data_IF_561359035351
#
_entry.id   IF_561359035351
#
_cell.length_a   1.000
_cell.length_b   1.000
_cell.length_c   1.000
_cell.angle_alpha   90.00
_cell.angle_beta   90.00
_cell.angle_gamma   90.00
#
_symmetry.space_group_name_H-M   'P 1'
#
loop_
_entity.id
_entity.type
_entity.pdbx_description
1 polymer ?
#
# COMPACT_ATOMS: atom_id res chain seq x y z
N UNK A 1 7.39 -0.67 -30.32
CA UNK A 1 6.73 -2.41 -29.69
C UNK A 1 7.57 -1.37 -28.41
N UNK A 2 6.50 -1.53 -27.73
CA UNK A 2 6.91 -1.41 -26.52
C UNK A 2 5.99 -2.98 -25.65
N UNK A 3 6.91 -3.76 -25.46
CA UNK A 3 6.84 -4.80 -24.43
C UNK A 3 5.80 -4.40 -23.43
N UNK A 4 5.08 -5.13 -23.77
CA UNK A 4 3.76 -5.26 -22.41
C UNK A 4 4.46 -6.18 -21.28
N UNK A 5 5.54 -6.82 -20.87
CA UNK A 5 5.99 -7.96 -20.07
C UNK A 5 5.58 -6.13 -18.04
N UNK A 6 4.13 -6.68 -18.27
CA UNK A 6 4.41 -5.74 -16.54
C UNK A 6 5.17 -6.90 -15.91
N UNK A 7 6.65 -5.71 -15.54
CA UNK A 7 8.06 -6.14 -14.32
C UNK A 7 6.73 -5.94 -12.78
N UNK A 8 6.10 -7.14 -12.41
CA UNK A 8 5.95 -7.56 -10.84
C UNK A 8 7.56 -8.39 -10.59
N UNK A 9 7.95 -8.00 -9.13
CA UNK A 9 8.85 -8.22 -9.13
C UNK A 9 8.29 -8.71 -7.41
N UNK A 10 8.32 -10.23 -7.23
CA UNK A 10 7.70 -10.69 -5.87
C UNK A 10 8.83 -10.76 -4.79
N UNK A 11 8.30 -11.08 -3.63
CA UNK A 11 9.00 -10.39 -2.64
C UNK A 11 8.41 -10.97 -1.51
N UNK A 12 8.90 -12.00 -0.44
CA UNK A 12 8.06 -12.10 0.84
C UNK A 12 6.99 -11.61 1.44
N UNK A 13 6.55 -10.61 1.46
CA UNK A 13 6.03 -9.48 2.04
C UNK A 13 4.85 -8.47 1.19
N UNK A 14 5.11 -9.51 -0.04
CA UNK A 14 4.46 -8.00 -1.03
C UNK A 14 4.79 -8.68 -2.59
N UNK A 15 4.05 -7.53 -3.49
CA UNK A 15 4.62 -7.33 -4.78
C UNK A 15 4.62 -5.95 -5.65
N UNK A 16 5.81 -5.75 -5.71
CA UNK A 16 6.18 -4.26 -6.48
C UNK A 16 5.68 -4.51 -7.89
N UNK A 17 4.84 -3.39 -8.25
CA UNK A 17 4.88 -3.33 -10.22
C UNK A 17 5.10 -1.93 -10.71
N UNK A 18 5.53 -1.87 -11.33
CA UNK A 18 5.39 -0.70 -12.34
C UNK A 18 4.32 -0.56 -13.58
N UNK A 19 3.79 -1.19 -13.37
CA UNK A 19 2.58 -1.21 -14.30
C UNK A 19 2.10 0.00 -14.57
N UNK A 20 1.26 0.94 -15.73
CA UNK A 20 0.97 2.42 -15.71
C UNK A 20 -0.17 2.25 -15.83
N UNK A 21 -0.80 0.75 -16.54
CA UNK A 21 -2.09 0.29 -16.97
C UNK A 21 -2.94 -0.87 -16.41
N UNK A 22 -2.35 -0.77 -15.54
CA UNK A 22 -2.80 -2.44 -14.99
C UNK A 22 -3.26 -2.24 -13.71
N UNK A 23 -4.25 -3.11 -12.80
CA UNK A 23 -5.53 -3.04 -12.38
C UNK A 23 -4.84 -2.15 -10.97
N UNK A 24 -3.79 -1.86 -10.54
CA UNK A 24 -3.25 -1.37 -9.22
C UNK A 24 -3.17 -0.16 -9.63
N UNK A 25 -2.49 0.73 -11.33
CA UNK A 25 -2.90 2.06 -11.58
C UNK A 25 -4.07 2.20 -11.69
N UNK A 26 -4.72 1.69 -12.53
CA UNK A 26 -6.33 2.05 -12.46
C UNK A 26 -7.18 2.18 -11.12
N UNK A 27 -6.38 1.47 -10.09
CA UNK A 27 -6.96 1.89 -8.17
C UNK A 27 -6.61 3.39 -7.74
N UNK A 28 -4.67 3.18 -8.59
CA UNK A 28 -4.61 4.61 -8.25
C UNK A 28 -4.94 5.60 -8.33
N UNK A 29 -5.48 5.79 -9.89
CA UNK A 29 -6.18 7.14 -10.29
C UNK A 29 -7.98 6.84 -9.69
N UNK A 30 -7.93 5.90 -9.66
CA UNK A 30 -9.55 5.99 -9.12
C UNK A 30 -9.89 6.38 -7.56
N UNK A 31 -8.52 5.99 -6.59
CA UNK A 31 -8.13 7.07 -5.57
C UNK A 31 -8.23 8.38 -5.47
N UNK A 32 -7.18 9.00 -6.65
CA UNK A 32 -7.08 10.37 -6.79
C UNK A 32 -8.79 10.85 -7.22
N UNK A 33 -8.90 10.11 -8.47
CA UNK A 33 -10.27 10.74 -8.68
C UNK A 33 -11.57 10.92 -8.04
N UNK A 34 -11.67 10.13 -7.16
CA UNK A 34 -13.18 9.81 -5.99
C UNK A 34 -12.93 10.44 -4.63
N UNK A 35 -11.28 10.08 -4.42
CA UNK A 35 -11.06 10.54 -2.84
C UNK A 35 -10.20 12.19 -2.70
N UNK A 36 -9.78 12.10 -3.85
CA UNK A 36 -8.48 13.64 -3.91
C UNK A 36 -7.41 13.29 -3.38
N UNK A 37 -7.22 11.90 -3.12
CA UNK A 37 -5.59 11.59 -2.42
C UNK A 37 -5.02 9.81 -2.88
N UNK A 38 -4.04 9.92 -2.96
CA UNK A 38 -3.21 8.59 -3.19
C UNK A 38 -3.75 7.27 -2.28
N UNK A 39 -3.83 6.00 -2.43
CA UNK A 39 -4.12 4.82 -2.04
C UNK A 39 -3.52 4.58 -0.58
N UNK A 40 -3.91 3.96 0.28
CA UNK A 40 -2.83 3.37 1.35
C UNK A 40 -2.59 2.14 0.94
N UNK A 41 -1.42 1.59 1.18
CA UNK A 41 -0.96 0.22 0.95
C UNK A 41 -1.79 -0.83 1.14
N UNK A 42 -2.52 -1.04 2.28
CA UNK A 42 -3.68 -1.86 2.60
C UNK A 42 -5.25 -1.74 1.69
N UNK A 43 -5.85 -0.59 1.39
CA UNK A 43 -6.37 -0.40 0.70
C UNK A 43 -6.02 -0.27 -1.07
N UNK A 44 -4.65 0.03 -1.52
CA UNK A 44 -4.76 -0.34 -3.01
C UNK A 44 -4.23 -2.24 -3.46
N UNK A 45 -3.78 -3.01 -2.23
CA UNK A 45 -4.01 -4.23 -2.08
C UNK A 45 -5.41 -4.86 -2.51
N UNK A 46 -5.72 -4.46 -1.48
CA UNK A 46 -7.57 -5.36 -1.42
C UNK A 46 -8.44 -5.17 -2.75
N UNK A 47 -8.30 -3.25 -3.04
CA UNK A 47 -8.88 -3.07 -4.11
C UNK A 47 -8.53 -4.11 -5.57
N UNK A 48 -6.94 -4.10 -5.56
CA UNK A 48 -6.43 -4.64 -6.73
C UNK A 48 -6.38 -6.05 -6.62
N UNK A 49 -6.68 -6.97 -5.70
CA UNK A 49 -6.80 -8.31 -5.46
C UNK A 49 -8.56 -8.55 -5.74
N UNK A 50 -9.34 -7.74 -5.21
CA UNK A 50 -10.29 -8.06 -5.55
C UNK A 50 -10.97 -8.11 -7.39
N UNK A 51 -10.43 -7.11 -7.72
CA UNK A 51 -10.81 -6.87 -9.31
C UNK A 51 -9.77 -8.11 -9.90
N UNK A 52 -8.47 -8.24 -9.80
CA UNK A 52 -7.73 -9.50 -10.23
C UNK A 52 -8.53 -10.45 -10.45
N UNK A 53 -8.89 -11.13 -9.31
CA UNK A 53 -9.71 -12.21 -8.79
C UNK A 53 -11.18 -11.83 -9.79
N UNK A 54 -11.26 -11.02 -10.12
CA UNK A 54 -12.79 -10.98 -11.10
C UNK A 54 -13.72 -10.81 -10.23
N UNK A 55 -13.64 -10.61 -8.76
CA UNK A 55 -14.59 -10.50 -7.67
C UNK A 55 -15.68 -8.83 -7.34
N UNK A 56 -14.76 -8.18 -7.86
CA UNK A 56 -15.48 -6.95 -8.41
C UNK A 56 -14.74 -6.20 -9.66
N UNK A 57 -15.83 -5.35 -10.27
CA UNK A 57 -15.69 -4.76 -11.62
C UNK A 57 -14.82 -3.72 -11.58
N UNK A 58 -14.23 -2.42 -12.21
CA UNK A 58 -13.72 -1.61 -11.67
C UNK A 58 -14.84 -0.52 -11.62
N UNK A 59 -16.17 -0.58 -12.67
CA UNK A 59 -17.81 0.21 -11.88
C UNK A 59 -18.06 0.08 -10.83
N UNK A 60 -18.01 -1.55 -10.39
CA UNK A 60 -18.08 -1.59 -8.68
C UNK A 60 -17.74 -1.20 -7.51
N UNK A 61 -15.87 -0.90 -8.43
CA UNK A 61 -15.33 -0.12 -7.18
C UNK A 61 -15.57 0.95 -7.03
N UNK A 62 -15.25 1.88 -7.78
CA UNK A 62 -16.16 3.34 -8.31
C UNK A 62 -17.33 3.45 -7.58
N UNK A 63 -18.13 2.81 -7.41
CA UNK A 63 -19.19 2.65 -6.65
C UNK A 63 -18.67 2.56 -4.74
N UNK A 64 -17.92 1.37 -4.48
CA UNK A 64 -17.44 1.69 -3.02
C UNK A 64 -16.58 2.77 -2.67
N UNK A 65 -16.23 3.75 -3.48
CA UNK A 65 -15.45 4.81 -3.33
C UNK A 65 -16.45 5.90 -2.95
N UNK A 66 -17.67 6.17 -4.19
CA UNK A 66 -18.02 7.29 -4.13
C UNK A 66 -19.80 6.80 -2.73
N UNK A 67 -19.78 6.19 -2.63
CA UNK A 67 -20.55 5.68 -1.39
C UNK A 67 -20.17 5.09 -0.06
N UNK A 68 -19.00 5.22 -0.49
CA UNK A 68 -17.90 5.13 1.17
C UNK A 68 -18.04 6.40 2.21
N UNK A 69 -17.98 5.99 3.61
CA UNK A 69 -17.74 7.19 4.35
C UNK A 69 -17.08 8.25 4.27
N UNK A 70 -15.99 7.68 4.11
CA UNK A 70 -14.65 8.65 3.77
C UNK A 70 -15.49 9.55 2.31
N UNK A 71 -16.12 9.59 1.44
CA UNK A 71 -16.65 10.20 0.84
C UNK A 71 -17.72 10.98 0.72
N UNK A 72 -18.33 10.76 1.87
CA UNK A 72 -19.88 11.05 2.29
C UNK A 72 -19.02 12.12 3.21
N UNK A 73 -18.14 11.50 4.04
CA UNK A 73 -18.25 12.57 5.10
C UNK A 73 -17.26 13.95 4.75
N UNK A 74 -16.50 13.58 3.78
CA UNK A 74 -15.18 14.79 2.74
C UNK A 74 -16.36 15.80 1.98
N UNK A 75 -17.46 15.01 1.13
CA UNK A 75 -17.98 15.62 0.41
C UNK A 75 -19.32 15.88 0.41
N UNK A 76 -20.05 14.68 1.27
CA UNK A 76 -21.72 15.09 0.95
C UNK A 76 -21.87 14.35 0.62
N UNK A 77 -23.59 14.81 0.03
CA UNK A 77 -24.18 13.92 -1.55
C UNK A 77 -24.37 15.34 -2.31
N UNK A 78 -23.00 15.47 -3.50
CA UNK A 78 -22.98 16.60 -3.67
C UNK A 78 -24.28 16.06 -5.32
N UNK A 79 -24.45 16.89 -5.92
CA UNK A 79 -25.60 17.61 -6.71
C UNK A 79 -25.08 17.08 -8.21
N UNK A 80 -25.30 16.88 -9.22
CA UNK A 80 -24.48 16.41 -10.62
C UNK A 80 -23.38 17.70 -10.79
N UNK A 81 -23.81 19.20 -10.88
CA UNK A 81 -22.95 20.17 -11.17
C UNK A 81 -22.03 19.93 -10.27
N UNK A 82 -21.95 19.88 -9.16
CA UNK A 82 -20.71 19.71 -7.74
C UNK A 82 -20.20 18.39 -8.03
N UNK A 83 -20.58 17.44 -8.22
CA UNK A 83 -19.77 16.06 -8.66
C UNK A 83 -18.96 16.30 -9.63
N UNK A 84 -19.03 16.84 -10.66
CA UNK A 84 -18.62 16.71 -11.91
C UNK A 84 -17.43 18.07 -11.72
N UNK A 85 -17.92 19.18 -10.81
CA UNK A 85 -16.45 19.97 -10.76
C UNK A 85 -15.57 19.43 -9.49
N UNK A 86 -15.89 18.75 -8.92
CA UNK A 86 -15.37 17.95 -7.84
C UNK A 86 -13.94 17.32 -8.61
N UNK A 87 -15.00 16.16 -9.68
CA UNK A 87 -13.67 15.29 -10.28
C UNK A 87 -12.60 16.38 -10.93
N UNK A 88 -13.15 17.39 -11.43
CA UNK A 88 -12.26 18.53 -12.15
C UNK A 88 -10.80 19.12 -11.06
N UNK A 89 -11.42 19.01 -9.90
CA UNK A 89 -10.30 19.34 -8.87
C UNK A 89 -9.47 18.25 -9.15
N UNK A 90 -10.22 17.18 -8.77
CA UNK A 90 -9.29 16.19 -8.21
C UNK A 90 -8.35 15.49 -9.17
N UNK A 91 -8.74 15.21 -10.34
CA UNK A 91 -8.26 14.54 -11.50
C UNK A 91 -7.11 16.23 -12.33
N UNK A 92 -7.87 17.16 -12.75
CA UNK A 92 -7.40 17.69 -13.75
C UNK A 92 -6.54 19.00 -12.20
N UNK A 93 -7.16 19.38 -10.95
CA UNK A 93 -6.53 20.40 -10.39
C UNK A 93 -7.00 21.62 -10.88
N UNK A 94 -8.13 21.68 -11.45
CA UNK A 94 -8.69 23.17 -11.90
C UNK A 94 -9.92 22.96 -11.82
N UNK A 95 -10.52 24.48 -12.43
CA UNK A 95 -12.40 23.86 -12.03
C UNK A 95 -12.54 23.75 -13.88
N UNK A 96 -13.60 23.76 -13.83
CA UNK A 96 -14.13 23.01 -15.64
C UNK A 96 -14.57 24.19 -16.30
N UNK A 97 -14.05 24.46 -17.31
CA UNK A 97 -14.67 25.00 -18.24
C UNK A 97 -16.28 25.21 -18.45
N UNK A 98 -16.99 26.20 -19.14
CA UNK A 98 -18.22 26.18 -19.42
C UNK A 98 -18.63 24.83 -19.97
N UNK A 99 -17.76 24.42 -21.00
CA UNK A 99 -18.68 23.56 -22.10
C UNK A 99 -18.28 21.97 -21.40
N UNK A 100 -16.99 22.06 -21.07
CA UNK A 100 -16.78 20.73 -20.39
C UNK A 100 -17.87 20.44 -18.83
N UNK A 101 -18.12 21.07 -18.24
CA UNK A 101 -18.80 21.02 -17.18
C UNK A 101 -20.34 20.89 -18.07
N UNK A 102 -20.70 21.37 -19.18
CA UNK A 102 -21.90 21.17 -19.46
C UNK A 102 -22.43 19.79 -20.34
N UNK A 103 -21.02 19.55 -20.73
CA UNK A 103 -20.82 17.85 -21.63
C UNK A 103 -21.53 17.02 -20.44
N UNK A 104 -20.85 16.78 -19.58
CA UNK A 104 -21.04 16.01 -18.41
C UNK A 104 -22.08 15.90 -17.62
N UNK A 105 -22.94 17.21 -17.41
CA UNK A 105 -24.15 17.21 -16.79
C UNK A 105 -24.64 17.06 -17.43
N UNK A 106 -25.20 17.54 -18.72
CA UNK A 106 -26.17 16.53 -19.99
C UNK A 106 -26.00 15.34 -20.34
N UNK A 107 -24.94 14.62 -19.93
CA UNK A 107 -24.83 13.24 -20.09
C UNK A 107 -25.12 12.13 -18.85
N UNK A 108 -25.10 13.08 -17.99
CA UNK A 108 -25.63 12.47 -16.46
C UNK A 108 -27.36 12.42 -16.79
N UNK A 109 -27.56 13.68 -17.16
CA UNK A 109 -28.88 14.25 -17.28
C UNK A 109 -29.80 12.93 -18.17
N UNK A 110 -29.03 12.66 -19.31
CA UNK A 110 -29.17 11.90 -20.35
C UNK A 110 -29.12 10.09 -19.87
N UNK A 111 -28.86 10.02 -18.52
CA UNK A 111 -28.97 8.61 -18.51
C UNK A 111 -27.67 8.11 -18.18
N UNK A 112 -26.17 8.61 -18.54
CA UNK A 112 -24.96 8.18 -17.89
C UNK A 112 -24.66 8.22 -16.35
N UNK A 113 -24.66 6.96 -15.91
CA UNK A 113 -24.47 6.66 -14.54
C UNK A 113 -22.80 7.24 -14.10
N UNK A 114 -22.93 8.31 -12.55
CA UNK A 114 -21.87 8.84 -11.90
C UNK A 114 -20.59 8.00 -11.91
N UNK A 115 -20.46 6.65 -12.06
CA UNK A 115 -19.60 5.70 -11.90
C UNK A 115 -18.71 5.59 -13.39
N UNK A 116 -19.56 5.97 -14.31
CA UNK A 116 -18.83 6.06 -15.75
C UNK A 116 -18.61 7.22 -15.83
N UNK A 117 -18.87 8.30 -15.13
CA UNK A 117 -18.08 10.01 -15.14
C UNK A 117 -17.15 9.79 -14.42
N UNK A 118 -16.83 9.04 -13.59
CA UNK A 118 -15.79 8.95 -12.92
C UNK A 118 -14.58 8.66 -13.43
N UNK A 119 -14.95 6.74 -14.16
CA UNK A 119 -13.75 6.29 -15.13
C UNK A 119 -13.31 7.12 -16.09
N UNK A 120 -14.66 7.84 -16.57
CA UNK A 120 -14.43 8.90 -17.91
C UNK A 120 -12.88 10.39 -17.52
N UNK A 121 -12.84 10.30 -16.32
CA UNK A 121 -12.32 11.41 -15.34
C UNK A 121 -10.86 10.11 -15.33
N UNK A 122 -10.54 8.93 -14.24
CA UNK A 122 -10.00 8.12 -13.61
C UNK A 122 -9.03 7.99 -15.03
N UNK A 123 -9.61 7.34 -16.10
CA UNK A 123 -9.05 6.72 -16.95
C UNK A 123 -8.93 7.94 -18.23
N UNK A 124 -9.08 9.01 -18.08
CA UNK A 124 -8.62 10.34 -19.73
C UNK A 124 -6.90 9.92 -19.58
N UNK A 125 -6.75 10.24 -20.89
CA UNK A 125 -5.77 10.43 -21.06
C UNK A 125 -4.58 11.50 -20.39
N UNK A 126 -5.53 12.51 -19.96
CA UNK A 126 -4.75 13.85 -18.82
C UNK A 126 -4.54 13.32 -17.73
N UNK A 127 -5.59 11.96 -17.12
CA UNK A 127 -5.02 11.58 -15.76
C UNK A 127 -3.47 10.70 -16.16
N UNK A 128 -3.99 9.40 -16.70
CA UNK A 128 -2.91 8.67 -17.38
C UNK A 128 -1.42 9.24 -17.15
N UNK A 129 -1.52 10.33 -18.40
CA UNK A 129 0.07 11.24 -18.50
C UNK A 129 0.32 11.91 -17.26
N UNK A 130 -0.38 12.45 -16.51
CA UNK A 130 0.00 13.02 -15.04
C UNK A 130 0.18 12.02 -14.01
N UNK A 131 -0.36 10.95 -14.09
CA UNK A 131 -0.03 9.71 -13.32
C UNK A 131 1.57 9.01 -13.70
N UNK A 132 1.64 8.76 -15.05
CA UNK A 132 2.56 7.85 -15.14
C UNK A 132 4.12 8.03 -14.69
N UNK A 133 4.59 8.98 -14.37
CA UNK A 133 6.12 9.43 -13.70
C UNK A 133 5.67 8.63 -12.21
N UNK A 134 4.74 9.19 -11.76
CA UNK A 134 4.69 8.18 -10.19
C UNK A 134 4.76 6.67 -10.43
N UNK A 135 3.62 6.47 -11.15
CA UNK A 135 3.73 4.75 -11.08
C UNK A 135 4.56 4.15 -11.77
N UNK A 136 5.18 4.79 -13.02
CA UNK A 136 6.74 4.11 -13.35
C UNK A 136 7.91 4.25 -12.23
N UNK A 137 8.06 4.75 -11.07
CA UNK A 137 8.44 4.40 -10.29
C UNK A 137 7.73 3.38 -8.91
N UNK A 138 6.92 2.58 -9.77
CA UNK A 138 6.44 1.45 -9.00
C UNK A 138 5.58 1.82 -7.63
N UNK A 139 4.46 1.13 -7.71
CA UNK A 139 3.34 0.55 -6.77
C UNK A 139 3.16 -0.35 -5.63
N UNK A 140 3.57 -0.39 -4.32
CA UNK A 140 4.03 -1.80 -3.40
C UNK A 140 2.39 -2.42 -2.83
N UNK A 141 2.81 -3.43 -3.30
CA UNK A 141 1.11 -3.98 -3.46
C UNK A 141 2.21 -5.44 -1.56
N UNK A 142 1.47 -4.77 -0.65
CA UNK A 142 1.61 -5.52 0.44
C UNK A 142 1.02 -6.88 1.17
N UNK A 143 1.87 -7.93 1.29
CA UNK A 143 1.10 -8.96 1.55
C UNK A 143 0.47 -9.45 2.71
N UNK A 144 -0.75 -9.17 2.65
CA UNK A 144 -1.79 -9.12 4.27
C UNK A 144 -1.69 -9.82 5.21
N UNK A 145 -1.17 -11.15 4.58
CA UNK A 145 -0.46 -12.18 5.54
C UNK A 145 0.29 -11.89 6.03
N UNK A 146 1.92 -11.90 5.46
CA UNK A 146 3.08 -11.37 5.92
C UNK A 146 2.86 -9.80 6.89
N UNK A 147 2.02 -9.20 6.34
CA UNK A 147 1.89 -7.79 7.83
C UNK A 147 1.53 -8.52 8.82
N UNK A 148 0.23 -9.32 9.12
CA UNK A 148 -0.25 -10.01 10.22
C UNK A 148 0.96 -10.70 10.83
N UNK A 149 1.43 -11.63 10.16
CA UNK A 149 2.86 -12.30 10.47
C UNK A 149 3.77 -11.10 11.40
N UNK A 150 4.50 -10.31 10.60
CA UNK A 150 5.09 -9.23 11.29
C UNK A 150 4.40 -8.38 12.51
N UNK A 151 3.06 -8.15 12.61
CA UNK A 151 2.49 -7.59 13.77
C UNK A 151 2.74 -8.47 15.05
N UNK A 152 2.11 -9.70 14.88
CA UNK A 152 2.45 -10.67 15.74
C UNK A 152 3.83 -10.98 16.28
N UNK A 153 4.78 -11.28 15.31
CA UNK A 153 6.10 -11.01 15.87
C UNK A 153 6.57 -9.74 16.57
N UNK A 154 5.96 -8.82 16.24
CA UNK A 154 6.36 -7.16 16.76
C UNK A 154 5.47 -7.23 18.70
N UNK A 155 4.11 -8.15 18.34
CA UNK A 155 3.06 -8.06 19.60
C UNK A 155 3.43 -9.33 20.32
N UNK A 156 4.27 -9.92 19.94
CA UNK A 156 4.36 -11.29 21.31
C UNK A 156 6.54 -11.22 21.65
N UNK A 157 7.22 -10.75 20.44
CA UNK A 157 8.48 -11.07 20.71
C UNK A 157 9.54 -9.41 20.66
N UNK A 158 8.48 -8.67 20.78
CA UNK A 158 9.03 -6.87 20.17
C UNK A 158 9.96 -6.85 19.41
N UNK A 159 10.08 -7.33 18.26
CA UNK A 159 11.19 -7.16 17.31
C UNK A 159 10.19 -8.20 15.71
N UNK A 160 10.55 -7.26 14.19
CA UNK A 160 10.39 -7.56 13.17
C UNK A 160 11.09 -8.87 12.81
N UNK A 161 10.08 -9.80 12.01
CA UNK A 161 10.47 -11.11 11.94
C UNK A 161 11.80 -11.14 11.02
N UNK A 162 12.71 -12.16 11.52
CA UNK A 162 13.66 -12.49 10.47
C UNK A 162 12.85 -13.48 9.24
N UNK A 163 14.25 -13.45 7.56
CA UNK A 163 13.40 -13.85 6.51
C UNK A 163 12.66 -15.42 6.26
N UNK A 164 13.56 -16.16 7.22
CA UNK A 164 12.97 -17.64 6.95
C UNK A 164 11.85 -17.75 7.91
N UNK A 165 11.88 -16.65 9.11
CA UNK A 165 10.69 -17.30 10.25
C UNK A 165 9.33 -16.44 9.46
N UNK A 166 9.26 -14.70 8.43
CA UNK A 166 8.14 -14.68 8.11
C UNK A 166 8.01 -14.90 7.00
N UNK A 167 8.72 -16.24 5.86
CA UNK A 167 8.24 -16.78 5.17
C UNK A 167 7.26 -17.90 5.38
N UNK A 168 8.08 -18.99 6.07
CA UNK A 168 7.88 -19.68 6.57
C UNK A 168 6.41 -19.34 7.32
N UNK A 169 5.88 -18.68 8.05
CA UNK A 169 4.54 -18.04 8.66
C UNK A 169 3.93 -17.88 7.82
N UNK A 170 3.75 -16.95 6.93
CA UNK A 170 3.33 -16.68 5.96
C UNK A 170 2.47 -17.38 5.03
N UNK A 171 3.46 -18.57 4.63
CA UNK A 171 3.35 -19.70 3.98
C UNK A 171 2.24 -20.50 4.65
N UNK A 172 2.37 -20.75 6.11
CA UNK A 172 1.35 -21.25 6.73
C UNK A 172 0.13 -20.63 6.95
N UNK A 173 0.34 -19.24 6.94
CA UNK A 173 -0.96 -18.55 6.63
C UNK A 173 -1.83 -18.94 5.33
N UNK A 174 -0.92 -18.89 4.40
CA UNK A 174 -1.39 -18.96 3.09
C UNK A 174 -2.52 -20.38 2.83
N UNK A 175 -1.63 -21.02 3.61
CA UNK A 175 -2.25 -23.14 4.13
C UNK A 175 -3.53 -22.75 4.98
N UNK A 176 -3.91 -21.94 5.13
CA UNK A 176 -5.34 -21.90 6.48
C UNK A 176 -4.61 -21.77 8.05
N UNK A 177 -3.55 -21.16 8.26
CA UNK A 177 -3.02 -21.62 9.64
C UNK A 177 -4.02 -20.13 10.31
N UNK A 178 -4.46 -19.49 11.26
CA UNK A 178 -5.52 -18.93 11.97
C UNK A 178 -4.40 -18.12 12.70
N UNK A 179 -4.63 -16.81 12.95
CA UNK A 179 -3.77 -15.53 13.89
C UNK A 179 -3.52 -16.51 15.35
N UNK A 180 -4.74 -17.48 15.65
CA UNK A 180 -5.33 -17.73 17.10
C UNK A 180 -3.75 -18.70 17.13
N UNK A 181 -3.89 -19.71 15.99
CA UNK A 181 -2.42 -20.90 16.06
C UNK A 181 -1.35 -20.20 15.98
N UNK A 182 -1.25 -19.00 15.42
CA UNK A 182 -0.06 -18.62 15.13
C UNK A 182 0.68 -18.16 16.43
N UNK A 183 -0.60 -17.19 16.68
CA UNK A 183 -0.28 -16.73 18.36
C UNK A 183 0.31 -17.95 19.65
N UNK A 184 -0.62 -18.80 19.13
CA UNK A 184 -0.09 -19.83 20.50
C UNK A 184 0.86 -20.60 20.01
N UNK A 185 1.52 -20.84 19.27
CA UNK A 185 3.27 -21.08 18.49
C UNK A 185 3.77 -20.32 18.92
N UNK A 186 4.02 -18.67 18.68
CA UNK A 186 4.75 -17.30 19.29
C UNK A 186 5.33 -17.60 20.48
N UNK A 187 4.04 -17.12 21.48
CA UNK A 187 3.48 -17.68 23.22
C UNK A 187 4.52 -18.87 23.49
N UNK A 188 3.87 -20.06 22.70
CA UNK A 188 4.69 -21.49 23.15
C UNK A 188 5.76 -21.32 22.58
N UNK A 189 6.65 -20.52 21.81
CA UNK A 189 8.20 -20.79 21.44
C UNK A 189 8.82 -20.73 22.57
N UNK A 190 10.22 -21.09 22.37
CA UNK A 190 11.10 -21.04 22.86
C UNK A 190 11.58 -20.12 23.43
N UNK A 191 11.87 -19.58 22.26
CA UNK A 191 12.50 -17.79 22.59
C UNK A 191 11.06 -16.96 23.16
N UNK A 192 10.08 -16.82 23.22
CA UNK A 192 8.93 -16.34 24.30
C UNK A 192 9.38 -17.13 25.08
N UNK A 193 9.28 -18.11 25.98
CA UNK A 193 9.95 -18.43 27.02
C UNK A 193 11.07 -18.30 27.64
N UNK A 194 12.22 -18.21 27.02
CA UNK A 194 13.57 -17.91 27.63
C UNK A 194 13.35 -16.26 27.12
N UNK A 195 12.71 -15.44 27.03
CA UNK A 195 12.68 -14.22 27.08
C UNK A 195 11.88 -13.79 27.94
N UNK A 196 10.47 -13.54 28.31
CA UNK A 196 9.76 -13.46 29.41
C UNK A 196 9.57 -14.70 30.75
N UNK A 197 9.93 -15.64 30.34
CA UNK A 197 10.04 -16.93 31.45
C UNK A 197 8.30 -16.76 31.47
N UNK A 198 8.10 -17.46 32.91
CA UNK A 198 6.46 -17.83 33.14
C UNK A 198 5.73 -16.46 33.12
N UNK A 199 4.84 -16.50 32.96
CA UNK A 199 3.82 -14.74 33.11
C UNK A 199 2.65 -15.54 33.56
N UNK A 200 1.97 -14.52 34.78
CA UNK A 200 0.72 -14.53 35.26
C UNK A 200 0.25 -13.69 34.30
N UNK A 201 -1.20 -13.60 34.72
CA UNK A 201 -2.57 -12.82 33.32
C UNK A 201 -2.07 -11.62 33.63
N UNK A 202 -2.24 -10.60 34.71
CA UNK A 202 -1.73 -9.25 34.66
C UNK A 202 -0.26 -8.88 33.95
N UNK A 203 0.68 -9.47 33.99
CA UNK A 203 2.25 -9.75 33.61
C UNK A 203 2.30 -9.81 32.18
N UNK A 204 1.39 -10.97 31.85
CA UNK A 204 1.24 -11.12 29.98
C UNK A 204 0.49 -9.83 29.87
N UNK A 205 -0.59 -9.34 30.32
CA UNK A 205 -1.00 -7.79 29.74
C UNK A 205 -0.24 -6.75 29.51
N UNK A 206 0.21 -6.63 31.17
CA UNK A 206 1.47 -5.90 31.09
C UNK A 206 2.56 -5.97 29.79
N UNK A 207 3.07 -7.08 29.39
CA UNK A 207 3.94 -7.03 28.53
C UNK A 207 3.79 -6.74 27.11
N UNK A 208 2.15 -7.39 26.34
CA UNK A 208 1.74 -6.52 25.66
C UNK A 208 1.57 -5.23 25.24
N UNK A 209 0.59 -4.45 26.43
CA UNK A 209 1.08 -3.27 26.16
C UNK A 209 2.68 -2.37 25.97
N UNK A 210 3.48 -2.65 26.52
CA UNK A 210 4.85 -2.32 26.40
C UNK A 210 5.37 -2.54 24.77
N UNK A 211 5.18 -4.30 24.58
CA UNK A 211 5.55 -4.23 22.85
C UNK A 211 4.69 -3.49 22.14
N UNK A 212 3.48 -3.54 22.08
CA UNK A 212 2.30 -3.03 21.31
C UNK A 212 2.01 -1.75 21.06
N UNK A 213 2.15 -0.83 22.10
CA UNK A 213 2.45 0.69 22.53
C UNK A 213 3.55 1.21 23.14
N UNK A 214 4.20 1.08 23.40
CA UNK A 214 5.36 1.30 24.70
C UNK A 214 5.65 2.02 25.71
N UNK A 215 4.19 1.59 25.92
CA UNK A 215 3.27 1.91 27.08
C UNK A 215 2.70 0.88 28.33
N UNK A 216 2.73 1.69 29.64
CA UNK A 216 2.56 0.31 30.43
C UNK A 216 0.75 0.87 30.27
N UNK A 217 -0.07 -0.31 30.70
CA UNK A 217 -1.92 -0.31 30.44
C UNK A 217 -1.78 0.64 31.19
N UNK A 218 -3.50 1.30 30.93
CA UNK A 218 -3.92 2.52 31.99
C UNK A 218 -4.96 1.40 32.43
N UNK A 219 -5.45 1.87 33.39
CA UNK A 219 -6.43 0.89 34.13
C UNK A 219 -7.96 0.73 33.73
N UNK A 220 -8.38 0.68 32.80
CA UNK A 220 -9.65 0.38 32.20
C UNK A 220 -9.26 -0.65 31.33
N UNK A 221 -7.86 -0.63 30.18
CA UNK A 221 -7.74 -1.52 29.76
C UNK A 221 -7.03 -2.91 30.05
N UNK A 222 -6.19 -2.75 31.00
CA UNK A 222 -5.88 -3.39 32.23
C UNK A 222 -6.74 -4.51 32.56
N UNK A 223 -7.44 -3.61 33.73
CA UNK A 223 -9.12 -5.06 34.08
C UNK A 223 -9.77 -5.61 33.23
N UNK A 224 -9.64 -4.82 32.04
CA UNK A 224 -10.84 -5.31 30.85
C UNK A 224 -10.18 -6.91 30.18
N UNK A 225 -8.91 -6.37 29.99
CA UNK A 225 -8.11 -7.83 29.48
C UNK A 225 -7.71 -9.13 30.22
N UNK A 226 -7.58 -8.61 31.51
CA UNK A 226 -6.92 -9.26 33.17
C UNK A 226 -8.31 -10.19 33.15
N UNK A 227 -9.22 -9.49 33.31
CA UNK A 227 -10.53 -10.30 33.73
C UNK A 227 -11.01 -10.77 32.66
N UNK A 228 -10.84 -10.81 31.56
CA UNK A 228 -11.24 -11.68 30.27
C UNK A 228 -10.12 -13.05 30.35
N UNK A 229 -8.95 -12.91 30.96
CA UNK A 229 -8.29 -13.78 30.55
C UNK A 229 -8.34 -14.62 31.60
N UNK A 230 -9.04 -14.06 33.39
CA UNK A 230 -9.22 -15.05 34.38
C UNK A 230 -10.94 -15.23 34.23
N UNK A 231 -12.00 -15.03 33.18
CA UNK A 231 -12.90 -15.37 32.99
C UNK A 231 -12.74 -16.84 31.63
N UNK A 232 -11.56 -16.77 31.34
CA UNK A 232 -11.34 -18.41 30.41
C UNK A 232 -11.39 -17.95 28.76
N UNK A 233 -11.05 -16.41 28.28
CA UNK A 233 -10.58 -15.92 27.37
C UNK A 233 -8.93 -16.54 27.28
N UNK A 234 -8.76 -16.92 26.00
CA UNK A 234 -7.54 -17.36 25.39
C UNK A 234 -6.16 -16.24 25.39
N UNK A 235 -5.54 -17.22 25.74
CA UNK A 235 -4.35 -15.65 25.37
C UNK A 235 -3.93 -15.46 24.25
N UNK A 236 -4.14 -16.39 23.00
CA UNK A 236 -4.44 -15.91 21.83
C UNK A 236 -4.98 -14.98 21.19
N UNK A 237 -6.48 -15.09 21.37
CA UNK A 237 -7.28 -14.30 21.64
C UNK A 237 -7.16 -12.46 22.30
N UNK A 238 -6.05 -12.52 23.44
CA UNK A 238 -5.88 -11.33 23.64
C UNK A 238 -5.04 -10.89 22.80
N UNK A 239 -3.83 -11.31 22.28
CA UNK A 239 -2.79 -11.01 22.03
C UNK A 239 -2.93 -11.12 20.12
N UNK A 240 -3.84 -11.46 19.67
CA UNK A 240 -4.31 -10.97 18.37
C UNK A 240 -5.30 -9.62 18.49
N UNK A 241 -6.17 -9.58 19.70
CA UNK A 241 -6.74 -8.24 20.26
C UNK A 241 -5.51 -6.73 20.20
N UNK A 242 -4.32 -7.23 20.64
CA UNK A 242 -3.60 -6.31 20.78
C UNK A 242 -2.60 -6.30 19.37
N UNK A 243 -2.22 -7.56 18.42
CA UNK A 243 -1.57 -7.49 17.09
C UNK A 243 -2.48 -6.86 16.29
N UNK A 244 -3.76 -6.83 16.00
CA UNK A 244 -4.55 -6.24 15.18
C UNK A 244 -5.56 -5.09 15.25
N UNK A 245 -5.12 -4.46 16.33
CA UNK A 245 -5.61 -2.75 16.95
C UNK A 245 -5.42 -2.22 16.21
N UNK A 246 -6.54 -0.97 16.07
CA UNK A 246 -6.21 0.37 14.81
C UNK A 246 -5.01 0.73 15.41
N UNK A 247 -5.11 1.24 16.81
CA UNK A 247 -3.26 1.76 17.74
C UNK A 247 -2.30 0.80 16.97
N UNK A 248 -2.56 -0.37 17.13
CA UNK A 248 -0.94 -1.15 16.37
C UNK A 248 -0.92 -1.21 14.99
N UNK A 249 -1.59 -1.56 14.28
CA UNK A 249 -1.75 -1.42 12.71
C UNK A 249 -1.29 -0.32 12.75
N UNK A 250 -1.46 0.89 12.63
CA UNK A 250 -1.28 2.78 12.61
C UNK A 250 0.38 2.96 12.78
N UNK A 251 0.40 2.40 14.36
CA UNK A 251 1.66 2.57 14.60
C UNK A 251 2.77 2.26 14.02
N UNK A 252 2.78 0.50 13.12
CA UNK A 252 3.19 -0.41 12.40
C UNK A 252 3.70 -0.15 11.30
N UNK A 253 2.79 0.60 10.70
CA UNK A 253 2.13 1.08 8.77
C UNK A 253 3.72 1.46 8.75
N UNK A 254 4.61 2.40 9.14
CA UNK A 254 6.10 2.32 8.79
C UNK A 254 6.98 1.74 8.86
N UNK A 255 6.48 0.55 8.94
CA UNK A 255 7.69 -0.33 9.51
C UNK A 255 7.03 -1.81 8.33
N UNK A 256 5.93 -1.79 8.12
CA UNK A 256 5.45 -3.45 7.83
C UNK A 256 4.26 -2.88 6.34
N UNK A 257 3.85 -1.98 6.26
CA UNK A 257 3.12 -1.65 5.07
C UNK A 257 3.96 -1.14 3.75
N UNK A 258 4.51 -0.33 4.03
CA UNK A 258 5.97 -0.28 3.20
C UNK A 258 6.92 -0.93 2.29
N UNK A 259 6.71 -2.10 3.17
CA UNK A 259 8.03 -3.22 2.59
C UNK A 259 8.03 -3.66 4.01
N UNK A 260 8.01 -5.25 4.56
CA UNK A 260 9.16 -5.63 6.19
C UNK A 260 10.73 -4.97 5.49
N UNK A 261 10.89 -4.77 6.28
CA UNK A 261 12.75 -4.55 6.73
C UNK A 261 12.92 -5.62 7.23
N UNK A 262 13.53 -6.93 6.36
CA UNK A 262 14.07 -8.16 7.19
C UNK A 262 15.47 -7.48 7.42
N UNK A 263 15.99 -7.52 8.71
CA UNK A 263 17.49 -7.54 9.27
C UNK A 263 18.00 -8.79 8.75
N UNK A 264 18.56 -9.05 8.37
CA UNK A 264 19.42 -10.11 7.89
C UNK A 264 20.36 -10.44 9.39
N UNK A 265 20.89 -12.37 9.30
CA UNK A 265 20.63 -12.78 11.06
C UNK A 265 21.81 -12.53 11.67
N UNK A 266 22.66 -11.04 11.85
CA UNK A 266 23.44 -10.57 12.97
C UNK A 266 22.30 -9.45 13.56
N UNK A 267 22.23 -9.95 14.59
CA UNK A 267 21.66 -8.96 16.04
C UNK A 267 19.98 -8.79 15.59
N UNK A 268 18.95 -9.19 16.33
CA UNK A 268 17.42 -8.53 16.50
C UNK A 268 17.90 -7.31 17.53
N UNK A 269 18.09 -5.80 16.46
CA UNK A 269 17.93 -4.85 16.72
C UNK A 269 16.79 -4.42 17.08
N UNK A 270 16.48 -4.64 18.40
CA UNK A 270 14.94 -3.42 18.86
C UNK A 270 14.79 -2.59 17.85
N UNK A 271 13.61 -2.47 17.59
CA UNK A 271 12.83 -1.13 16.63
C UNK A 271 13.29 0.14 17.67
N UNK A 272 13.49 1.22 17.06
CA UNK A 272 13.96 2.29 17.88
C UNK A 272 12.91 2.67 18.21
N UNK A 273 12.83 2.93 19.74
CA UNK A 273 11.34 3.98 20.23
C UNK A 273 11.42 5.56 19.80
N UNK A 274 11.05 5.71 18.86
CA UNK A 274 10.69 7.45 18.42
C UNK A 274 9.69 7.48 17.38
N UNK A 275 9.04 8.28 17.87
CA UNK A 275 7.98 8.69 17.18
C UNK A 275 8.38 10.33 16.07
N UNK A 276 8.91 9.69 15.42
CA UNK A 276 9.94 10.19 14.34
C UNK A 276 8.80 9.61 12.64
N UNK A 277 7.57 10.25 12.58
CA UNK A 277 6.86 10.30 11.59
C UNK A 277 7.33 10.54 10.54
N UNK A 278 8.48 10.83 10.28
CA UNK A 278 8.69 11.45 8.84
C UNK A 278 9.96 11.00 7.55
N UNK A 279 10.42 9.66 8.67
CA UNK A 279 11.98 8.91 8.05
C UNK A 279 11.36 7.76 6.69
N UNK A 280 10.27 6.96 7.01
CA UNK A 280 9.85 6.12 6.87
C UNK A 280 9.59 5.55 5.45
N UNK A 281 9.56 7.06 4.35
CA UNK A 281 8.96 6.77 3.15
C UNK A 281 9.64 7.21 2.37
N UNK A 282 11.03 7.77 2.49
CA UNK A 282 11.87 8.48 1.93
C UNK A 282 13.26 6.90 2.15
N UNK A 283 13.25 6.02 2.75
CA UNK A 283 14.07 5.15 2.75
C UNK A 283 14.39 4.42 1.88
N UNK A 284 13.14 4.00 1.56
CA UNK A 284 12.59 2.57 0.68
C UNK A 284 13.12 2.79 -1.03
N UNK A 285 12.46 3.92 -1.34
CA UNK A 285 12.43 4.37 -2.61
C UNK A 285 13.98 4.81 -2.66
N UNK A 286 14.38 5.89 -1.80
CA UNK A 286 15.84 5.90 -2.04
C UNK A 286 17.09 4.74 -1.72
N UNK A 287 16.87 3.42 -1.28
CA UNK A 287 17.49 2.67 -1.51
C UNK A 287 17.56 1.99 -2.36
N UNK A 288 16.12 1.61 -2.97
CA UNK A 288 15.78 1.20 -4.37
C UNK A 288 16.28 1.61 -5.14
N UNK A 289 16.79 2.69 -5.38
CA UNK A 289 17.30 4.06 -6.33
C UNK A 289 18.63 4.18 -6.23
N UNK A 290 19.47 3.78 -4.67
CA UNK A 290 20.83 3.43 -5.00
C UNK A 290 21.34 2.56 -4.78
N UNK A 291 20.72 1.55 -5.04
CA UNK A 291 21.19 0.00 -4.77
C UNK A 291 21.95 -0.54 -6.61
N UNK A 292 21.89 0.21 -7.85
CA UNK A 292 22.62 -0.41 -8.76
C UNK A 292 22.75 -1.90 -9.10
N UNK A 293 22.33 -2.51 -8.72
CA UNK A 293 22.53 -4.32 -8.82
C UNK A 293 21.86 -4.49 -10.39
N UNK A 294 22.08 -4.02 -11.48
CA UNK A 294 21.77 -4.07 -12.69
C UNK A 294 22.38 -3.25 -13.42
N UNK A 295 23.79 -3.85 -13.69
CA UNK A 295 24.52 -2.58 -14.51
C UNK A 295 23.59 -3.61 -16.09
N UNK A 296 23.33 -3.00 -17.22
CA UNK A 296 23.10 -3.17 -18.48
C UNK A 296 24.67 -3.30 -18.89
N UNK A 297 24.66 -4.48 -19.36
CA UNK A 297 25.98 -4.71 -20.47
C UNK A 297 26.09 -3.45 -21.07
N UNK A 298 26.76 -2.53 -21.55
CA UNK A 298 26.97 -1.81 -22.18
C UNK A 298 28.03 -2.21 -23.23
N UNK A 299 27.70 -2.60 -24.08
CA UNK A 299 28.38 -2.78 -25.75
C UNK A 299 28.66 -1.63 -26.16
N UNK A 300 29.78 -0.83 -25.52
CA UNK A 300 30.41 0.26 -26.17
C UNK A 300 30.82 0.17 -27.47
N UNK A 301 30.32 0.63 -28.94
CA UNK A 301 30.82 0.57 -30.27
C UNK A 301 32.00 1.77 -30.21
N UNK A 302 33.08 1.75 -29.14
CA UNK A 302 33.74 3.08 -29.57
C UNK A 302 35.25 2.30 -29.95
N UNK A 303 35.02 0.98 -30.31
CA UNK A 303 36.54 0.38 -30.81
C UNK A 303 36.82 0.21 -31.84
N UNK A 304 36.52 0.96 -33.00
CA UNK A 304 36.72 0.99 -34.67
C UNK A 304 37.03 2.81 -35.27
N UNK A 305 38.31 2.49 -35.03
CA UNK A 305 39.11 3.73 -35.29
C UNK A 305 38.91 3.79 -37.24
N UNK A 306 38.67 5.13 -37.48
CA UNK A 306 38.89 4.59 -39.13
C UNK A 306 37.76 5.96 -40.06
N UNK A 307 38.45 7.15 -39.66
CA UNK A 307 37.69 8.27 -40.55
C UNK A 307 37.92 8.00 -42.15
N UNK A 308 37.96 8.91 -42.84
CA UNK A 308 36.23 9.49 -42.79
C UNK A 308 35.60 9.54 -44.69
N UNK A 309 34.77 9.95 -44.85
CA UNK A 309 33.98 10.71 -45.92
C UNK A 309 32.68 10.98 -46.02
N UNK A 310 32.56 12.57 -45.75
CA UNK A 310 31.71 13.35 -47.12
C UNK A 310 30.50 13.26 -47.30
N UNK A 311 29.49 13.79 -46.59
CA UNK A 311 28.93 15.10 -47.23
C UNK A 311 27.23 15.06 -46.49
N UNK A 312 27.09 16.46 -46.22
CA UNK A 312 26.15 17.30 -46.02
C UNK A 312 25.26 17.85 -47.72
N UNK A 313 24.43 17.60 -47.94
CA UNK A 313 23.54 18.55 -47.90
C UNK A 313 21.94 19.44 -47.42
N UNK A 314 21.91 20.64 -46.75
CA UNK A 314 20.76 20.55 -47.10
C UNK A 314 19.09 20.45 -46.06
N UNK A 315 18.40 21.05 -45.35
CA UNK A 315 17.82 22.79 -45.42
C UNK A 315 16.35 22.02 -45.21
N UNK A 316 15.32 23.34 -44.63
CA UNK A 316 14.04 23.63 -44.72
C UNK A 316 13.26 22.34 -43.56
N UNK A 317 12.72 23.13 -42.52
CA UNK A 317 12.09 24.72 -42.89
C UNK A 317 10.24 24.41 -42.41
N UNK A 318 9.74 25.28 -40.83
CA UNK A 318 8.65 25.36 -40.84
C UNK A 318 7.79 24.78 -40.23
N UNK A 319 7.36 25.04 -39.06
CA UNK A 319 6.07 25.44 -38.51
C UNK A 319 4.59 25.18 -39.40
N UNK A 320 3.85 24.82 -38.63
CA UNK A 320 2.44 25.21 -38.91
C UNK A 320 1.08 24.79 -37.65
N UNK A 321 0.69 25.97 -36.86
CA UNK A 321 -0.06 25.40 -36.34
C UNK A 321 -1.78 25.74 -37.22
N UNK A 322 -2.60 25.15 -36.61
CA UNK A 322 -4.38 26.00 -36.82
C UNK A 322 -5.22 25.51 -37.77
N UNK A 323 -6.13 23.95 -37.36
CA UNK A 323 -7.45 24.47 -37.12
C UNK A 323 -8.42 24.21 -36.68
#
# INVERSE_FOLDING_TARGET
MTDGSTEYYKFTDGTYTASTTGTAAQIYRLHGAALGRVPDTGGLTNWTSALDAGALTLKQAVTGFTSSAEFLGRYGTPDDRTFVTLLYKNVLGRTPDAGGLTNWTNALAAGMSRSDVVLGFSESAEDIAKTKSTLEQGLWLRDDQAAQVARLYHATLNRLPDAGGLENWTAAAKAGMTLLQMSDGFTGSVEFQQRYGSLDNPKFVTLLYNNVLGRGPDTVGFANWTNALNAGTTRASVVVGFSESTEHVNARASYIDNGIQLFGSSAAAALPDTDDVNTASTAFVDQVTQSRLLEPTVFSASSLTGEPLLSQPDRFGMLAAVA
#
